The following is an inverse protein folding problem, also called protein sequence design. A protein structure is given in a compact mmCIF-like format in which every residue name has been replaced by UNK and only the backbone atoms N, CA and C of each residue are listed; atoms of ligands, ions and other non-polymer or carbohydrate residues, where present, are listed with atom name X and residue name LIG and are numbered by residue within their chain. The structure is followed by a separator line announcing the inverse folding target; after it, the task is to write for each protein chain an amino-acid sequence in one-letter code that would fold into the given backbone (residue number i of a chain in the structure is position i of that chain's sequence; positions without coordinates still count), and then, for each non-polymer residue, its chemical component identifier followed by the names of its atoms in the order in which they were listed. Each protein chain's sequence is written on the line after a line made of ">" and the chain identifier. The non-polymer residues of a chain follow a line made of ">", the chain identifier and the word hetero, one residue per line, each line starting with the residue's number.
data_IF_318610395566
#
_entry.id   IF_318610395566
#
_cell.length_a   1.000
_cell.length_b   1.000
_cell.length_c   1.000
_cell.angle_alpha   90.00
_cell.angle_beta   90.00
_cell.angle_gamma   90.00
#
_symmetry.space_group_name_H-M   'P 1'
#
loop_
_entity.id
_entity.type
_entity.pdbx_description
1 polymer ?
2 non-polymer ?
3 non-polymer ?
4 non-polymer ?
5 non-polymer ?
6 water ?
#
# COMPACT_ATOMS: atom_id res chain seq x y z
N UNK A 3 2.92 -5.76 -15.88
CA UNK A 3 2.79 -4.96 -14.63
C UNK A 3 1.36 -4.46 -14.31
N UNK A 4 0.56 -4.07 -15.31
CA UNK A 4 -0.85 -3.73 -15.08
C UNK A 4 -1.69 -4.97 -14.74
N UNK A 5 -2.36 -4.95 -13.60
CA UNK A 5 -3.11 -6.10 -13.12
C UNK A 5 -4.48 -6.16 -13.77
N UNK A 6 -5.02 -7.34 -13.89
CA UNK A 6 -6.38 -7.55 -14.41
C UNK A 6 -7.26 -8.06 -13.29
N UNK A 7 -8.04 -7.15 -12.72
CA UNK A 7 -8.83 -7.45 -11.53
C UNK A 7 -9.95 -8.46 -11.79
N UNK A 8 -10.46 -8.52 -13.02
CA UNK A 8 -11.53 -9.48 -13.32
C UNK A 8 -10.98 -10.90 -13.40
N UNK A 9 -9.68 -11.01 -13.62
CA UNK A 9 -9.03 -12.31 -13.68
C UNK A 9 -8.56 -12.83 -12.31
N UNK A 10 -8.31 -11.95 -11.34
CA UNK A 10 -7.78 -12.40 -10.04
C UNK A 10 -8.87 -13.14 -9.24
N UNK A 11 -8.48 -14.26 -8.64
CA UNK A 11 -9.39 -15.07 -7.83
C UNK A 11 -9.98 -14.33 -6.62
N UNK A 12 -11.31 -14.37 -6.51
CA UNK A 12 -12.00 -13.72 -5.41
C UNK A 12 -12.05 -14.71 -4.28
N UNK A 13 -11.49 -14.34 -3.13
CA UNK A 13 -11.37 -15.22 -1.98
C UNK A 13 -12.45 -14.90 -0.97
N UNK A 14 -12.96 -15.96 -0.33
CA UNK A 14 -14.02 -15.82 0.65
C UNK A 14 -13.67 -16.66 1.90
N UNK A 15 -14.48 -16.58 2.94
CA UNK A 15 -14.19 -17.36 4.14
C UNK A 15 -13.15 -16.71 5.03
N UNK A 16 -12.57 -17.50 5.93
CA UNK A 16 -11.63 -17.00 6.93
C UNK A 16 -10.92 -18.17 7.54
N UNK A 17 -9.80 -17.89 8.20
CA UNK A 17 -9.08 -18.92 8.95
C UNK A 17 -9.52 -18.94 10.44
N UNK A 18 -10.58 -18.22 10.78
CA UNK A 18 -11.00 -18.15 12.18
C UNK A 18 -11.57 -19.50 12.59
N UNK A 19 -11.36 -19.88 13.86
CA UNK A 19 -11.76 -21.19 14.34
C UNK A 19 -13.20 -21.31 14.82
N UNK A 20 -13.77 -22.49 14.64
CA UNK A 20 -15.07 -22.81 15.17
C UNK A 20 -16.14 -21.86 14.68
N UNK A 21 -17.00 -21.42 15.58
CA UNK A 21 -18.07 -20.51 15.19
C UNK A 21 -17.62 -19.17 14.61
N UNK A 22 -16.36 -18.81 14.80
CA UNK A 22 -15.92 -17.48 14.39
C UNK A 22 -15.74 -17.41 12.87
N UNK A 23 -15.46 -18.56 12.25
CA UNK A 23 -15.32 -18.69 10.81
C UNK A 23 -16.42 -17.99 10.02
N UNK A 24 -17.65 -18.13 10.48
CA UNK A 24 -18.79 -17.52 9.82
C UNK A 24 -18.87 -16.02 10.04
N UNK A 25 -18.09 -15.50 10.99
CA UNK A 25 -18.11 -14.09 11.29
C UNK A 25 -17.70 -13.24 10.07
N UNK A 26 -16.94 -13.84 9.14
CA UNK A 26 -16.47 -13.15 7.95
C UNK A 26 -17.36 -13.40 6.72
N UNK A 27 -18.59 -13.87 6.94
CA UNK A 27 -19.59 -13.92 5.84
C UNK A 27 -19.80 -12.50 5.36
N UNK A 28 -19.72 -12.33 4.05
CA UNK A 28 -19.90 -11.01 3.43
C UNK A 28 -18.62 -10.25 3.12
N UNK A 29 -17.51 -10.80 3.60
CA UNK A 29 -16.18 -10.32 3.28
C UNK A 29 -15.57 -11.21 2.17
N UNK A 30 -15.14 -10.57 1.08
CA UNK A 30 -14.31 -11.23 0.06
C UNK A 30 -13.17 -10.29 -0.29
N UNK A 31 -12.16 -10.82 -0.95
CA UNK A 31 -10.97 -10.05 -1.26
C UNK A 31 -10.22 -10.54 -2.50
N UNK A 32 -9.44 -9.66 -3.09
CA UNK A 32 -8.57 -9.99 -4.19
C UNK A 32 -7.16 -9.77 -3.73
N UNK A 33 -6.29 -10.76 -3.88
CA UNK A 33 -4.86 -10.64 -3.51
C UNK A 33 -4.01 -10.03 -4.62
N UNK A 34 -3.98 -8.71 -4.64
CA UNK A 34 -3.37 -7.93 -5.69
C UNK A 34 -1.85 -8.04 -5.70
N UNK A 35 -1.25 -8.05 -4.52
CA UNK A 35 0.20 -8.13 -4.41
C UNK A 35 0.77 -9.43 -4.95
N UNK A 36 0.15 -10.55 -4.60
CA UNK A 36 0.54 -11.85 -5.13
C UNK A 36 0.33 -11.88 -6.65
N UNK A 37 -0.83 -11.39 -7.10
CA UNK A 37 -1.15 -11.32 -8.51
C UNK A 37 -0.04 -10.65 -9.28
N UNK A 38 0.60 -9.69 -8.62
CA UNK A 38 1.57 -8.81 -9.25
C UNK A 38 3.02 -9.18 -9.05
N UNK A 39 3.26 -10.27 -8.33
CA UNK A 39 4.61 -10.72 -8.08
C UNK A 39 5.33 -10.02 -6.94
N UNK A 40 4.60 -9.47 -5.99
CA UNK A 40 5.21 -8.78 -4.86
C UNK A 40 5.37 -9.72 -3.67
N UNK A 41 6.43 -9.50 -2.89
CA UNK A 41 6.80 -10.41 -1.80
C UNK A 41 7.00 -9.73 -0.45
N UNK A 42 7.24 -8.43 -0.45
CA UNK A 42 7.67 -7.70 0.73
C UNK A 42 6.51 -7.11 1.51
N UNK A 43 5.40 -6.90 0.83
CA UNK A 43 4.16 -6.56 1.50
C UNK A 43 3.00 -7.15 0.72
N UNK A 44 1.89 -7.35 1.41
CA UNK A 44 0.67 -7.79 0.79
C UNK A 44 -0.19 -6.59 0.46
N UNK A 45 -0.95 -6.69 -0.64
CA UNK A 45 -1.99 -5.73 -1.01
C UNK A 45 -3.27 -6.50 -1.32
N UNK A 46 -4.31 -6.23 -0.56
CA UNK A 46 -5.59 -6.86 -0.78
C UNK A 46 -6.65 -5.81 -0.99
N UNK A 47 -7.52 -6.04 -1.97
CA UNK A 47 -8.69 -5.23 -2.16
C UNK A 47 -9.84 -6.05 -1.55
N UNK A 48 -10.40 -5.50 -0.47
CA UNK A 48 -11.39 -6.22 0.33
C UNK A 48 -12.77 -5.58 0.19
N UNK A 49 -13.77 -6.42 -0.05
CA UNK A 49 -15.16 -5.98 -0.28
C UNK A 49 -16.02 -6.49 0.86
N UNK A 50 -16.75 -5.55 1.47
CA UNK A 50 -17.59 -5.87 2.58
C UNK A 50 -19.00 -5.63 2.12
N UNK A 51 -19.80 -6.70 2.08
CA UNK A 51 -21.24 -6.59 1.89
C UNK A 51 -21.83 -5.86 3.09
N UNK A 52 -23.10 -5.42 2.96
CA UNK A 52 -23.73 -4.78 4.11
C UNK A 52 -23.70 -5.67 5.35
N UNK A 53 -23.31 -5.10 6.48
CA UNK A 53 -23.22 -5.84 7.71
C UNK A 53 -21.88 -6.50 7.95
N UNK A 54 -21.12 -6.80 6.88
CA UNK A 54 -19.85 -7.57 6.96
C UNK A 54 -18.76 -6.77 7.65
N UNK A 55 -17.70 -7.49 8.08
CA UNK A 55 -16.54 -6.87 8.72
C UNK A 55 -15.22 -7.36 8.14
N UNK A 56 -14.19 -6.54 8.29
CA UNK A 56 -12.87 -6.86 7.72
C UNK A 56 -12.19 -7.99 8.47
N UNK A 57 -12.51 -8.13 9.76
CA UNK A 57 -11.78 -8.98 10.68
C UNK A 57 -12.41 -8.84 12.06
N UNK A 58 -12.03 -9.72 12.97
CA UNK A 58 -12.26 -9.49 14.38
C UNK A 58 -11.32 -8.39 14.88
N UNK A 59 -11.78 -7.53 15.78
CA UNK A 59 -10.96 -6.39 16.17
C UNK A 59 -9.63 -6.88 16.70
N UNK A 60 -8.53 -6.34 16.17
CA UNK A 60 -7.20 -6.86 16.47
C UNK A 60 -6.08 -5.86 16.14
N UNK A 61 -4.88 -6.16 16.63
CA UNK A 61 -3.69 -5.42 16.24
C UNK A 61 -2.51 -6.38 16.05
N UNK A 62 -1.60 -5.98 15.15
CA UNK A 62 -0.38 -6.74 14.83
C UNK A 62 0.81 -6.26 15.65
N UNK A 63 1.66 -7.20 16.07
CA UNK A 63 2.90 -6.84 16.74
C UNK A 63 4.00 -6.47 15.75
N UNK A 64 4.09 -7.18 14.65
CA UNK A 64 5.23 -7.07 13.79
C UNK A 64 5.02 -6.33 12.47
N UNK A 65 3.81 -6.31 11.95
CA UNK A 65 3.58 -5.74 10.63
C UNK A 65 2.84 -4.41 10.73
N UNK A 66 3.41 -3.42 10.05
CA UNK A 66 2.68 -2.20 9.73
C UNK A 66 1.50 -2.51 8.82
N UNK A 67 0.51 -1.62 8.85
CA UNK A 67 -0.68 -1.82 8.06
C UNK A 67 -1.28 -0.50 7.63
N UNK A 68 -1.75 -0.44 6.38
CA UNK A 68 -2.35 0.78 5.85
C UNK A 68 -3.59 0.44 5.10
N UNK A 69 -4.61 1.30 5.25
CA UNK A 69 -5.89 1.12 4.62
C UNK A 69 -6.40 2.40 3.96
N UNK A 70 -6.94 2.28 2.75
CA UNK A 70 -7.70 3.38 2.12
C UNK A 70 -9.04 2.85 1.67
N UNK A 71 -10.13 3.58 1.98
CA UNK A 71 -11.45 3.20 1.46
C UNK A 71 -11.55 3.65 0.02
N UNK A 72 -11.98 2.74 -0.85
CA UNK A 72 -12.07 3.02 -2.28
C UNK A 72 -13.52 3.22 -2.73
N UNK A 73 -14.45 2.54 -2.08
CA UNK A 73 -15.86 2.62 -2.40
C UNK A 73 -16.72 2.49 -1.16
N UNK A 74 -17.87 3.17 -1.15
CA UNK A 74 -18.87 3.02 -0.10
C UNK A 74 -18.41 3.72 1.13
N UNK A 75 -19.06 3.42 2.27
CA UNK A 75 -18.73 4.04 3.55
C UNK A 75 -18.58 2.96 4.59
N UNK A 76 -17.55 3.09 5.41
CA UNK A 76 -17.27 2.10 6.45
C UNK A 76 -17.09 2.80 7.78
N UNK A 77 -17.10 1.98 8.85
CA UNK A 77 -16.82 2.47 10.19
C UNK A 77 -15.53 1.80 10.64
N UNK A 78 -14.58 2.60 11.08
CA UNK A 78 -13.35 2.09 11.70
C UNK A 78 -13.58 2.03 13.20
N UNK A 79 -13.53 0.83 13.75
CA UNK A 79 -13.74 0.61 15.18
C UNK A 79 -12.38 0.41 15.82
N UNK A 80 -12.02 1.28 16.78
CA UNK A 80 -10.81 1.06 17.57
C UNK A 80 -11.01 1.41 19.04
N UNK A 81 -9.93 1.49 19.82
CA UNK A 81 -10.03 1.74 21.27
C UNK A 81 -10.89 2.97 21.53
N UNK A 82 -10.76 3.97 20.66
CA UNK A 82 -11.46 5.26 20.80
C UNK A 82 -12.93 5.19 20.33
N UNK A 83 -13.39 4.04 19.85
CA UNK A 83 -14.76 3.89 19.36
C UNK A 83 -14.86 3.85 17.84
N UNK A 84 -15.93 4.45 17.30
CA UNK A 84 -16.31 4.35 15.88
C UNK A 84 -15.96 5.60 15.10
N UNK A 85 -15.32 5.41 13.95
CA UNK A 85 -14.85 6.52 13.12
C UNK A 85 -15.36 6.28 11.72
N UNK A 86 -16.25 7.16 11.22
CA UNK A 86 -16.73 6.95 9.84
C UNK A 86 -15.63 7.20 8.80
N UNK A 87 -15.68 6.43 7.71
CA UNK A 87 -14.67 6.43 6.66
C UNK A 87 -15.34 6.40 5.30
N UNK A 88 -15.08 7.44 4.50
CA UNK A 88 -15.69 7.59 3.17
C UNK A 88 -14.58 7.37 2.13
N UNK A 89 -14.93 7.26 0.83
CA UNK A 89 -13.87 6.98 -0.18
C UNK A 89 -12.74 8.01 -0.17
N UNK A 90 -11.50 7.53 -0.16
CA UNK A 90 -10.32 8.40 -0.01
C UNK A 90 -9.81 8.55 1.41
N UNK A 91 -10.66 8.23 2.40
CA UNK A 91 -10.20 8.23 3.77
C UNK A 91 -9.20 7.09 3.95
N UNK A 92 -8.16 7.35 4.73
CA UNK A 92 -7.09 6.41 4.99
C UNK A 92 -6.85 6.29 6.47
N UNK A 93 -6.37 5.12 6.90
CA UNK A 93 -5.95 4.91 8.28
C UNK A 93 -4.63 4.09 8.31
N UNK A 94 -3.79 4.36 9.30
CA UNK A 94 -2.52 3.69 9.45
C UNK A 94 -2.42 3.04 10.84
N UNK A 95 -1.89 1.81 10.86
CA UNK A 95 -1.77 1.05 12.10
C UNK A 95 -0.32 0.56 12.25
N UNK A 96 0.49 1.32 13.00
CA UNK A 96 1.89 0.94 13.19
C UNK A 96 2.02 -0.39 13.94
N UNK A 97 2.98 -1.20 13.54
CA UNK A 97 3.23 -2.47 14.18
C UNK A 97 3.45 -2.22 15.64
N UNK A 98 2.72 -2.96 16.48
CA UNK A 98 2.94 -2.95 17.94
C UNK A 98 2.04 -2.01 18.70
N UNK A 99 1.50 -0.99 18.04
CA UNK A 99 0.63 -0.06 18.74
C UNK A 99 -0.62 -0.81 19.16
N UNK A 100 -0.81 -1.02 20.49
CA UNK A 100 -1.93 -1.88 20.95
C UNK A 100 -3.30 -1.24 20.90
N UNK A 101 -3.69 -0.78 19.72
CA UNK A 101 -5.02 -0.22 19.52
C UNK A 101 -5.68 -1.10 18.46
N UNK A 102 -6.49 -2.04 18.93
CA UNK A 102 -7.13 -3.01 18.05
C UNK A 102 -8.11 -2.33 17.13
N UNK A 103 -8.15 -2.81 15.89
CA UNK A 103 -8.93 -2.19 14.84
C UNK A 103 -9.67 -3.22 13.97
N UNK A 104 -10.85 -2.81 13.48
CA UNK A 104 -11.61 -3.56 12.46
C UNK A 104 -12.42 -2.56 11.67
N UNK A 105 -12.89 -2.97 10.49
CA UNK A 105 -13.79 -2.15 9.70
C UNK A 105 -15.13 -2.84 9.58
N UNK A 106 -16.20 -2.09 9.79
CA UNK A 106 -17.56 -2.66 9.71
C UNK A 106 -18.40 -1.90 8.71
N UNK A 107 -19.08 -2.64 7.84
CA UNK A 107 -20.04 -2.01 6.92
C UNK A 107 -21.44 -1.92 7.53
N UNK A 108 -21.77 -0.73 8.03
CA UNK A 108 -23.10 -0.46 8.61
C UNK A 108 -24.05 0.26 7.63
N UNK A 109 -23.67 0.35 6.36
CA UNK A 109 -24.57 0.87 5.35
C UNK A 109 -25.29 -0.32 4.70
N UNK A 110 -26.19 0.00 3.78
CA UNK A 110 -26.92 -0.98 2.99
C UNK A 110 -26.28 -1.20 1.63
N UNK A 111 -25.14 -0.53 1.39
CA UNK A 111 -24.40 -0.67 0.13
C UNK A 111 -23.08 -1.42 0.37
N UNK A 112 -22.59 -2.14 -0.65
CA UNK A 112 -21.25 -2.70 -0.55
C UNK A 112 -20.23 -1.59 -0.34
N UNK A 113 -19.13 -1.92 0.32
CA UNK A 113 -18.01 -1.01 0.46
C UNK A 113 -16.75 -1.83 0.16
N UNK A 114 -15.72 -1.16 -0.38
CA UNK A 114 -14.45 -1.79 -0.65
C UNK A 114 -13.31 -0.95 -0.09
N UNK A 115 -12.26 -1.63 0.36
CA UNK A 115 -11.06 -0.93 0.82
C UNK A 115 -9.81 -1.63 0.35
N UNK A 116 -8.76 -0.85 0.20
CA UNK A 116 -7.43 -1.38 -0.09
C UNK A 116 -6.68 -1.52 1.23
N UNK A 117 -6.12 -2.70 1.50
CA UNK A 117 -5.27 -2.91 2.67
C UNK A 117 -3.81 -3.35 2.29
N UNK A 118 -2.83 -2.67 2.84
CA UNK A 118 -1.42 -3.05 2.64
C UNK A 118 -0.87 -3.48 3.98
N UNK A 119 -0.14 -4.60 3.98
CA UNK A 119 0.47 -5.11 5.19
C UNK A 119 1.85 -5.67 4.90
N UNK A 120 2.81 -5.37 5.77
CA UNK A 120 4.16 -5.89 5.57
C UNK A 120 4.14 -7.43 5.66
N UNK A 121 4.91 -8.11 4.82
CA UNK A 121 5.13 -9.57 4.98
C UNK A 121 6.38 -9.79 5.82
N UNK A 122 6.21 -10.56 6.88
CA UNK A 122 7.29 -10.84 7.80
C UNK A 122 7.31 -12.37 8.04
N UNK A 123 8.48 -12.92 8.40
CA UNK A 123 8.57 -14.36 8.65
C UNK A 123 7.66 -14.82 9.80
N UNK A 124 7.54 -14.02 10.86
CA UNK A 124 6.66 -14.36 11.97
C UNK A 124 5.74 -13.20 12.28
N UNK A 125 4.58 -13.51 12.89
CA UNK A 125 3.65 -12.49 13.35
C UNK A 125 2.81 -12.96 14.54
N UNK A 126 2.44 -12.01 15.39
CA UNK A 126 1.45 -12.20 16.43
C UNK A 126 0.39 -11.10 16.33
N UNK A 127 -0.87 -11.51 16.37
CA UNK A 127 -2.00 -10.59 16.44
C UNK A 127 -2.82 -10.87 17.72
N UNK A 128 -3.11 -9.83 18.48
CA UNK A 128 -3.99 -9.93 19.63
C UNK A 128 -5.35 -9.45 19.24
N UNK A 129 -6.36 -10.16 19.72
CA UNK A 129 -7.76 -9.82 19.50
C UNK A 129 -8.27 -9.03 20.69
N UNK A 130 -8.89 -7.89 20.40
CA UNK A 130 -9.27 -6.95 21.44
C UNK A 130 -10.54 -7.34 22.19
N UNK A 131 -11.48 -8.02 21.53
CA UNK A 131 -12.83 -8.22 22.09
C UNK A 131 -13.08 -9.58 22.70
N UNK A 132 -12.05 -10.39 22.82
CA UNK A 132 -12.18 -11.68 23.46
C UNK A 132 -10.78 -12.18 23.74
N UNK A 133 -10.70 -13.26 24.53
CA UNK A 133 -9.43 -13.80 24.92
C UNK A 133 -8.87 -14.71 23.83
N UNK A 134 -8.27 -14.10 22.83
CA UNK A 134 -7.69 -14.85 21.71
C UNK A 134 -6.49 -14.13 21.14
N UNK A 135 -5.58 -14.92 20.59
CA UNK A 135 -4.47 -14.37 19.81
C UNK A 135 -4.17 -15.37 18.72
N UNK A 136 -3.40 -14.92 17.74
CA UNK A 136 -2.93 -15.84 16.70
C UNK A 136 -1.43 -15.61 16.48
N UNK A 137 -0.71 -16.70 16.31
CA UNK A 137 0.71 -16.64 15.99
C UNK A 137 0.85 -17.27 14.61
N UNK A 138 1.64 -16.64 13.76
CA UNK A 138 1.84 -17.17 12.44
C UNK A 138 3.33 -17.31 12.16
N UNK A 139 3.62 -18.27 11.28
CA UNK A 139 4.94 -18.36 10.68
C UNK A 139 4.89 -19.11 9.35
N UNK A 140 6.08 -19.55 8.91
CA UNK A 140 6.24 -20.36 7.70
C UNK A 140 5.48 -21.69 7.86
N UNK A 141 5.69 -22.32 9.03
CA UNK A 141 5.04 -23.61 9.37
C UNK A 141 3.49 -23.55 9.24
N UNK A 142 2.92 -22.42 9.66
CA UNK A 142 1.47 -22.18 9.55
C UNK A 142 1.01 -21.23 10.63
N UNK A 143 -0.28 -21.29 10.97
CA UNK A 143 -0.83 -20.44 12.03
C UNK A 143 -1.63 -21.23 13.07
N UNK A 144 -1.80 -20.59 14.21
CA UNK A 144 -2.43 -21.20 15.38
C UNK A 144 -3.20 -20.18 16.18
N UNK A 145 -4.51 -20.36 16.29
CA UNK A 145 -5.33 -19.58 17.21
C UNK A 145 -5.36 -20.20 18.60
N UNK A 146 -5.07 -19.39 19.61
CA UNK A 146 -5.09 -19.84 21.02
C UNK A 146 -5.60 -18.70 21.87
N UNK A 147 -5.76 -18.97 23.15
CA UNK A 147 -6.04 -17.90 24.09
C UNK A 147 -4.73 -17.09 24.25
N UNK A 148 -4.81 -15.91 24.87
CA UNK A 148 -3.63 -15.04 24.95
C UNK A 148 -2.51 -15.63 25.83
N UNK A 149 -2.84 -16.64 26.62
CA UNK A 149 -1.85 -17.35 27.42
C UNK A 149 -1.31 -18.58 26.68
N UNK A 150 -1.61 -18.71 25.39
CA UNK A 150 -1.18 -19.87 24.61
C UNK A 150 -1.95 -21.18 24.79
N UNK A 151 -2.85 -21.26 25.78
CA UNK A 151 -3.67 -22.47 25.94
C UNK A 151 -4.74 -22.51 24.86
N UNK A 152 -5.34 -23.68 24.61
CA UNK A 152 -6.34 -23.82 23.59
C UNK A 152 -7.64 -23.08 23.85
N UNK A 153 -8.25 -22.57 22.78
CA UNK A 153 -9.55 -21.94 22.81
C UNK A 153 -10.54 -23.00 23.27
N UNK A 154 -11.55 -22.58 24.04
CA UNK A 154 -12.47 -23.51 24.68
C UNK A 154 -13.81 -23.58 23.92
N UNK A 155 -14.60 -24.61 24.23
CA UNK A 155 -15.99 -24.72 23.76
C UNK A 155 -16.84 -23.49 24.09
N UNK A 156 -16.66 -22.99 25.30
CA UNK A 156 -17.36 -21.79 25.73
C UNK A 156 -17.04 -20.62 24.81
N UNK A 157 -15.83 -20.59 24.28
CA UNK A 157 -15.37 -19.53 23.41
C UNK A 157 -15.74 -19.70 21.93
N UNK A 158 -15.49 -20.87 21.35
CA UNK A 158 -15.67 -21.02 19.91
C UNK A 158 -16.69 -22.11 19.52
N UNK A 159 -17.42 -22.64 20.51
CA UNK A 159 -18.50 -23.58 20.24
C UNK A 159 -17.94 -24.99 20.24
N UNK B 2 -5.06 8.46 17.14
CA UNK B 2 -6.04 8.65 16.01
C UNK B 2 -5.44 8.13 14.71
N UNK B 3 -5.63 6.81 14.43
CA UNK B 3 -5.33 6.13 13.16
C UNK B 3 -5.94 6.73 11.87
N UNK B 4 -7.13 7.34 11.94
CA UNK B 4 -7.67 8.01 10.75
C UNK B 4 -6.82 9.23 10.41
N UNK B 5 -6.33 9.29 9.17
CA UNK B 5 -5.46 10.39 8.76
C UNK B 5 -6.33 11.57 8.37
N UNK B 6 -5.80 12.78 8.56
CA UNK B 6 -6.44 14.00 8.05
C UNK B 6 -5.61 14.55 6.90
N UNK B 7 -6.08 14.28 5.69
CA UNK B 7 -5.36 14.61 4.47
C UNK B 7 -5.19 16.11 4.26
N UNK B 8 -6.14 16.92 4.72
CA UNK B 8 -6.08 18.37 4.52
C UNK B 8 -5.02 18.99 5.44
N UNK B 9 -4.62 18.26 6.47
CA UNK B 9 -3.54 18.69 7.35
C UNK B 9 -2.13 18.27 6.89
N UNK B 10 -2.02 17.19 6.08
CA UNK B 10 -0.70 16.67 5.69
C UNK B 10 -0.01 17.65 4.72
N UNK B 11 1.27 17.90 4.97
CA UNK B 11 2.06 18.80 4.15
C UNK B 11 2.14 18.29 2.72
N UNK B 12 1.91 19.18 1.76
CA UNK B 12 2.02 18.85 0.34
C UNK B 12 3.43 19.10 -0.14
N UNK B 13 4.07 18.06 -0.65
CA UNK B 13 5.45 18.14 -1.06
C UNK B 13 5.57 18.34 -2.54
N UNK B 14 6.54 19.16 -2.95
CA UNK B 14 6.80 19.44 -4.37
C UNK B 14 8.29 19.32 -4.63
N UNK B 15 8.70 19.49 -5.88
CA UNK B 15 10.10 19.37 -6.21
C UNK B 15 10.54 17.92 -6.27
N UNK B 16 11.85 17.73 -6.32
CA UNK B 16 12.42 16.41 -6.45
C UNK B 16 13.85 16.42 -5.93
N UNK B 17 14.41 15.22 -5.83
CA UNK B 17 15.81 15.02 -5.55
C UNK B 17 16.68 14.93 -6.83
N UNK B 18 16.12 15.14 -8.02
CA UNK B 18 16.90 14.95 -9.24
C UNK B 18 17.92 16.09 -9.36
N UNK B 19 19.11 15.78 -9.89
CA UNK B 19 20.15 16.78 -10.05
C UNK B 19 20.05 17.71 -11.27
N UNK B 20 20.51 18.94 -11.10
CA UNK B 20 20.63 19.91 -12.19
C UNK B 20 19.32 20.20 -12.87
N UNK B 21 19.35 20.23 -14.20
CA UNK B 21 18.14 20.50 -14.99
C UNK B 21 17.02 19.46 -14.77
N UNK B 22 17.38 18.30 -14.25
CA UNK B 22 16.39 17.23 -14.12
C UNK B 22 15.35 17.55 -13.02
N UNK B 23 15.74 18.30 -11.99
CA UNK B 23 14.76 18.67 -10.96
C UNK B 23 13.49 19.27 -11.56
N UNK B 24 13.65 20.10 -12.58
CA UNK B 24 12.53 20.75 -13.24
C UNK B 24 11.59 19.75 -13.90
N UNK B 25 12.10 18.55 -14.16
CA UNK B 25 11.28 17.53 -14.80
C UNK B 25 10.04 17.16 -13.96
N UNK B 26 10.09 17.39 -12.65
CA UNK B 26 9.01 17.03 -11.76
C UNK B 26 8.06 18.20 -11.44
N UNK B 27 8.14 19.29 -12.20
CA UNK B 27 7.15 20.35 -12.07
C UNK B 27 5.77 19.75 -12.36
N UNK B 28 4.80 20.02 -11.49
CA UNK B 28 3.43 19.53 -11.66
C UNK B 28 3.16 18.22 -10.92
N UNK B 29 4.20 17.64 -10.35
CA UNK B 29 4.10 16.56 -9.43
C UNK B 29 4.12 17.12 -8.00
N UNK B 30 3.13 16.72 -7.20
CA UNK B 30 3.17 16.94 -5.76
C UNK B 30 2.68 15.67 -5.09
N UNK B 31 2.87 15.58 -3.77
CA UNK B 31 2.51 14.36 -3.03
C UNK B 31 2.22 14.62 -1.54
N UNK B 32 1.45 13.73 -0.95
CA UNK B 32 1.22 13.71 0.49
C UNK B 32 1.83 12.41 1.01
N UNK B 33 2.71 12.50 2.02
CA UNK B 33 3.33 11.32 2.63
C UNK B 33 2.42 10.74 3.70
N UNK B 34 1.53 9.85 3.27
CA UNK B 34 0.50 9.27 4.12
C UNK B 34 1.07 8.30 5.13
N UNK B 35 2.10 7.54 4.75
CA UNK B 35 2.71 6.60 5.66
C UNK B 35 3.38 7.26 6.85
N UNK B 36 4.17 8.30 6.57
CA UNK B 36 4.86 9.04 7.62
C UNK B 36 3.83 9.70 8.52
N UNK B 37 2.81 10.31 7.91
CA UNK B 37 1.74 10.95 8.70
C UNK B 37 1.12 9.94 9.68
N UNK B 38 1.14 8.65 9.30
CA UNK B 38 0.47 7.63 10.05
C UNK B 38 1.38 6.86 10.98
N UNK B 39 2.66 7.22 11.01
CA UNK B 39 3.61 6.56 11.87
C UNK B 39 4.08 5.20 11.39
N UNK B 40 3.99 4.93 10.09
CA UNK B 40 4.49 3.66 9.52
C UNK B 40 5.97 3.79 9.14
N UNK B 41 6.71 2.69 9.24
CA UNK B 41 8.15 2.69 9.01
C UNK B 41 8.62 1.59 8.03
N UNK B 42 7.81 0.56 7.81
CA UNK B 42 8.25 -0.60 7.04
C UNK B 42 8.02 -0.40 5.56
N UNK B 43 7.05 0.42 5.21
CA UNK B 43 6.85 0.83 3.82
C UNK B 43 6.39 2.25 3.80
N UNK B 44 6.60 2.92 2.68
CA UNK B 44 6.05 4.24 2.46
C UNK B 44 4.73 4.18 1.71
N UNK B 45 3.85 5.16 1.97
CA UNK B 45 2.60 5.35 1.22
C UNK B 45 2.45 6.83 0.85
N UNK B 46 2.47 7.12 -0.45
CA UNK B 46 2.32 8.48 -0.93
C UNK B 46 1.13 8.61 -1.89
N UNK B 47 0.35 9.67 -1.71
CA UNK B 47 -0.70 10.02 -2.63
C UNK B 47 -0.12 11.11 -3.52
N UNK B 48 0.13 10.78 -4.79
CA UNK B 48 0.85 11.63 -5.72
C UNK B 48 -0.08 12.25 -6.75
N UNK B 49 -0.01 13.57 -6.91
CA UNK B 49 -0.89 14.32 -7.82
C UNK B 49 -0.10 14.85 -9.00
N UNK B 50 -0.58 14.50 -10.20
CA UNK B 50 0.07 14.94 -11.42
C UNK B 50 -0.81 15.94 -12.13
N UNK B 51 -0.34 17.19 -12.23
CA UNK B 51 -1.00 18.20 -13.05
C UNK B 51 -0.84 17.78 -14.49
N UNK B 52 -1.70 18.32 -15.37
CA UNK B 52 -1.60 18.04 -16.79
C UNK B 52 -0.16 18.19 -17.30
N UNK B 53 0.35 17.16 -17.96
CA UNK B 53 1.71 17.17 -18.49
C UNK B 53 2.76 16.63 -17.56
N UNK B 54 2.44 16.53 -16.27
CA UNK B 54 3.40 16.10 -15.23
C UNK B 54 3.68 14.58 -15.25
N UNK B 55 4.78 14.18 -14.60
CA UNK B 55 5.15 12.76 -14.50
C UNK B 55 5.52 12.37 -13.07
N UNK B 56 5.39 11.08 -12.80
CA UNK B 56 5.63 10.54 -11.47
C UNK B 56 7.11 10.47 -11.11
N UNK B 57 7.97 10.41 -12.13
CA UNK B 57 9.39 10.09 -11.99
C UNK B 57 10.02 10.01 -13.37
N UNK B 58 11.34 10.04 -13.42
CA UNK B 58 12.06 9.66 -14.63
C UNK B 58 11.97 8.12 -14.71
N UNK B 59 11.83 7.58 -15.91
CA UNK B 59 11.60 6.14 -16.06
C UNK B 59 12.72 5.34 -15.41
N UNK B 60 12.35 4.46 -14.49
CA UNK B 60 13.34 3.68 -13.71
C UNK B 60 12.78 2.36 -13.18
N UNK B 61 13.66 1.56 -12.57
CA UNK B 61 13.25 0.41 -11.79
C UNK B 61 14.14 0.25 -10.58
N UNK B 62 13.57 -0.29 -9.50
CA UNK B 62 14.26 -0.51 -8.22
C UNK B 62 14.86 -1.91 -8.13
N UNK B 63 16.03 -2.02 -7.51
CA UNK B 63 16.62 -3.33 -7.23
C UNK B 63 16.08 -3.99 -5.97
N UNK B 64 15.80 -3.21 -4.94
CA UNK B 64 15.52 -3.78 -3.60
C UNK B 64 14.08 -3.61 -3.10
N UNK B 65 13.33 -2.65 -3.62
CA UNK B 65 12.02 -2.36 -3.09
C UNK B 65 10.92 -2.73 -4.06
N UNK B 66 9.99 -3.55 -3.58
CA UNK B 66 8.72 -3.75 -4.25
C UNK B 66 7.95 -2.44 -4.25
N UNK B 67 7.11 -2.29 -5.27
CA UNK B 67 6.32 -1.09 -5.44
C UNK B 67 4.92 -1.43 -5.96
N UNK B 68 3.91 -0.76 -5.42
CA UNK B 68 2.54 -0.96 -5.87
C UNK B 68 1.87 0.38 -6.12
N UNK B 69 1.09 0.45 -7.20
CA UNK B 69 0.38 1.69 -7.55
C UNK B 69 -1.10 1.41 -7.85
N UNK B 70 -1.97 2.30 -7.39
CA UNK B 70 -3.39 2.34 -7.80
C UNK B 70 -3.76 3.76 -8.22
N UNK B 71 -4.42 3.92 -9.36
CA UNK B 71 -4.88 5.24 -9.79
C UNK B 71 -6.16 5.51 -9.03
N UNK B 72 -6.26 6.69 -8.43
CA UNK B 72 -7.42 7.07 -7.64
C UNK B 72 -8.30 8.10 -8.35
N UNK B 73 -7.71 8.95 -9.16
CA UNK B 73 -8.52 9.84 -9.98
C UNK B 73 -7.80 10.33 -11.22
N UNK B 74 -8.59 10.73 -12.22
CA UNK B 74 -8.09 11.12 -13.52
C UNK B 74 -7.64 9.93 -14.32
N UNK B 75 -6.88 10.18 -15.39
CA UNK B 75 -6.38 9.12 -16.24
C UNK B 75 -4.88 9.31 -16.48
N UNK B 76 -4.15 8.21 -16.40
CA UNK B 76 -2.73 8.22 -16.58
C UNK B 76 -2.25 7.25 -17.66
N UNK B 77 -1.00 7.42 -18.04
CA UNK B 77 -0.30 6.49 -18.93
C UNK B 77 0.87 5.89 -18.18
N UNK B 78 0.89 4.56 -18.11
CA UNK B 78 2.01 3.84 -17.57
C UNK B 78 2.92 3.55 -18.75
N UNK B 79 4.14 4.07 -18.67
CA UNK B 79 5.17 3.84 -19.68
C UNK B 79 6.16 2.82 -19.14
N UNK B 80 6.34 1.72 -19.86
CA UNK B 80 7.37 0.76 -19.49
C UNK B 80 8.11 0.25 -20.72
N UNK B 81 8.87 -0.85 -20.58
CA UNK B 81 9.60 -1.40 -21.74
C UNK B 81 8.66 -1.80 -22.88
N UNK B 82 7.44 -2.20 -22.55
CA UNK B 82 6.45 -2.60 -23.53
C UNK B 82 5.66 -1.41 -24.10
N UNK B 83 5.98 -0.18 -23.70
CA UNK B 83 5.26 0.98 -24.21
C UNK B 83 4.28 1.60 -23.24
N UNK B 84 3.19 2.11 -23.80
CA UNK B 84 2.21 2.91 -23.07
C UNK B 84 1.00 2.08 -22.71
N UNK B 85 0.54 2.22 -21.47
CA UNK B 85 -0.57 1.46 -20.95
C UNK B 85 -1.48 2.44 -20.24
N UNK B 86 -2.70 2.63 -20.76
CA UNK B 86 -3.62 3.55 -20.09
C UNK B 86 -4.08 3.01 -18.74
N UNK B 87 -4.26 3.92 -17.79
CA UNK B 87 -4.68 3.58 -16.45
C UNK B 87 -5.79 4.56 -16.03
N UNK B 88 -6.94 4.01 -15.68
CA UNK B 88 -8.08 4.79 -15.19
C UNK B 88 -8.26 4.50 -13.69
N UNK B 89 -9.18 5.22 -13.02
CA UNK B 89 -9.32 5.02 -11.57
C UNK B 89 -9.68 3.58 -11.21
N UNK B 90 -8.95 3.03 -10.24
CA UNK B 90 -9.10 1.63 -9.90
C UNK B 90 -8.08 0.72 -10.54
N UNK B 91 -7.44 1.19 -11.61
CA UNK B 91 -6.38 0.40 -12.23
C UNK B 91 -5.17 0.38 -11.30
N UNK B 92 -4.52 -0.79 -11.26
CA UNK B 92 -3.40 -1.07 -10.40
C UNK B 92 -2.26 -1.68 -11.16
N UNK B 93 -1.05 -1.35 -10.73
CA UNK B 93 0.17 -1.92 -11.32
C UNK B 93 1.12 -2.34 -10.20
N UNK B 94 1.85 -3.42 -10.45
CA UNK B 94 2.82 -3.92 -9.50
C UNK B 94 4.20 -4.01 -10.14
N UNK B 95 5.20 -3.56 -9.37
CA UNK B 95 6.60 -3.53 -9.80
C UNK B 95 7.48 -4.29 -8.78
N UNK B 96 7.72 -5.58 -9.05
CA UNK B 96 8.55 -6.38 -8.16
C UNK B 96 9.99 -5.87 -8.14
N UNK B 97 10.60 -5.89 -6.96
CA UNK B 97 11.98 -5.50 -6.82
C UNK B 97 12.82 -6.31 -7.76
N UNK B 98 13.70 -5.64 -8.51
CA UNK B 98 14.70 -6.31 -9.30
C UNK B 98 14.30 -6.58 -10.74
N UNK B 99 13.02 -6.58 -11.01
CA UNK B 99 12.55 -6.76 -12.37
C UNK B 99 12.93 -5.57 -13.25
N UNK B 100 13.83 -5.80 -14.24
CA UNK B 100 14.43 -4.71 -14.98
C UNK B 100 13.51 -4.18 -16.07
N UNK B 101 12.37 -3.64 -15.66
CA UNK B 101 11.45 -2.97 -16.55
C UNK B 101 11.19 -1.58 -15.98
N UNK B 102 11.86 -0.59 -16.55
CA UNK B 102 11.75 0.76 -16.09
C UNK B 102 10.38 1.30 -16.37
N UNK B 103 9.83 2.02 -15.39
CA UNK B 103 8.46 2.47 -15.41
C UNK B 103 8.37 3.94 -14.96
N UNK B 104 7.35 4.63 -15.47
CA UNK B 104 6.95 5.98 -15.02
C UNK B 104 5.47 6.13 -15.33
N UNK B 105 4.81 7.08 -14.68
CA UNK B 105 3.45 7.47 -15.06
C UNK B 105 3.46 8.88 -15.61
N UNK B 106 2.72 9.11 -16.69
CA UNK B 106 2.61 10.45 -17.29
C UNK B 106 1.14 10.85 -17.37
N UNK B 107 0.85 12.10 -17.02
CA UNK B 107 -0.49 12.68 -17.21
C UNK B 107 -0.53 13.41 -18.57
N UNK B 108 -1.14 12.77 -19.56
CA UNK B 108 -1.36 13.37 -20.88
C UNK B 108 -2.72 14.01 -21.03
N UNK B 109 -3.54 13.98 -20.00
CA UNK B 109 -4.86 14.55 -20.07
C UNK B 109 -4.74 16.03 -19.71
N UNK B 110 -5.86 16.74 -19.82
CA UNK B 110 -5.94 18.15 -19.46
C UNK B 110 -6.53 18.33 -18.06
N UNK B 111 -6.72 17.26 -17.30
CA UNK B 111 -7.10 17.42 -15.89
C UNK B 111 -6.07 16.77 -14.96
N UNK B 112 -6.07 17.15 -13.68
CA UNK B 112 -5.15 16.49 -12.78
C UNK B 112 -5.50 15.03 -12.62
N UNK B 113 -4.51 14.22 -12.26
CA UNK B 113 -4.72 12.81 -11.97
C UNK B 113 -3.93 12.52 -10.71
N UNK B 114 -4.44 11.62 -9.89
CA UNK B 114 -3.78 11.21 -8.67
C UNK B 114 -3.64 9.70 -8.59
N UNK B 115 -2.59 9.25 -7.94
CA UNK B 115 -2.39 7.82 -7.71
C UNK B 115 -1.75 7.57 -6.34
N UNK B 116 -2.09 6.41 -5.78
CA UNK B 116 -1.51 5.93 -4.56
C UNK B 116 -0.30 5.05 -4.89
N UNK B 117 0.84 5.32 -4.27
CA UNK B 117 2.04 4.49 -4.45
C UNK B 117 2.56 3.99 -3.10
N UNK B 118 2.80 2.67 -3.04
CA UNK B 118 3.35 2.00 -1.86
C UNK B 118 4.72 1.44 -2.25
N UNK B 119 5.72 1.65 -1.41
CA UNK B 119 7.06 1.14 -1.66
C UNK B 119 7.68 0.68 -0.37
N UNK B 120 8.29 -0.50 -0.37
CA UNK B 120 9.00 -0.97 0.81
C UNK B 120 10.08 0.05 1.26
N UNK B 121 10.24 0.21 2.57
CA UNK B 121 11.39 0.94 3.13
C UNK B 121 12.51 -0.04 3.43
N UNK B 122 13.69 0.22 2.89
CA UNK B 122 14.85 -0.64 3.07
C UNK B 122 16.05 0.23 3.42
N UNK B 123 17.04 -0.34 4.12
CA UNK B 123 18.23 0.43 4.47
C UNK B 123 18.96 1.00 3.25
N UNK B 124 19.10 0.19 2.21
CA UNK B 124 19.72 0.66 0.98
C UNK B 124 18.82 0.40 -0.24
N UNK B 125 19.08 1.18 -1.30
CA UNK B 125 18.41 0.93 -2.56
C UNK B 125 19.27 1.39 -3.72
N UNK B 126 19.09 0.73 -4.86
CA UNK B 126 19.64 1.18 -6.14
C UNK B 126 18.54 1.19 -7.18
N UNK B 127 18.40 2.31 -7.89
CA UNK B 127 17.50 2.40 -9.00
C UNK B 127 18.30 2.66 -10.28
N UNK B 128 17.90 2.01 -11.38
CA UNK B 128 18.44 2.33 -12.72
C UNK B 128 17.43 3.08 -13.59
N UNK B 129 17.91 4.12 -14.26
CA UNK B 129 17.10 4.98 -15.10
C UNK B 129 17.19 4.48 -16.55
N UNK B 130 16.04 4.27 -17.17
CA UNK B 130 15.95 3.63 -18.49
C UNK B 130 16.36 4.54 -19.63
N UNK B 131 16.09 5.83 -19.48
CA UNK B 131 16.12 6.75 -20.62
C UNK B 131 17.40 7.57 -20.76
N UNK B 132 18.34 7.36 -19.85
CA UNK B 132 19.61 8.03 -19.92
C UNK B 132 20.60 7.29 -19.06
N UNK B 133 21.87 7.68 -19.14
CA UNK B 133 22.94 7.02 -18.42
C UNK B 133 23.02 7.56 -17.00
N UNK B 134 22.09 7.09 -16.17
CA UNK B 134 22.04 7.48 -14.78
C UNK B 134 21.53 6.32 -13.91
N UNK B 135 22.00 6.32 -12.67
CA UNK B 135 21.53 5.43 -11.61
C UNK B 135 21.59 6.21 -10.32
N UNK B 136 20.89 5.73 -9.32
CA UNK B 136 20.92 6.36 -8.00
C UNK B 136 21.18 5.27 -6.94
N UNK B 137 21.92 5.61 -5.90
CA UNK B 137 22.05 4.76 -4.75
C UNK B 137 21.50 5.53 -3.58
N UNK B 138 20.54 4.90 -2.89
CA UNK B 138 19.88 5.51 -1.76
C UNK B 138 20.34 4.81 -0.50
N UNK B 139 20.60 5.56 0.55
CA UNK B 139 20.73 4.98 1.88
C UNK B 139 20.06 5.94 2.85
N UNK B 140 20.27 5.78 4.15
CA UNK B 140 19.55 6.59 5.14
C UNK B 140 19.88 8.09 5.09
N UNK B 141 21.04 8.45 4.55
CA UNK B 141 21.42 9.86 4.40
C UNK B 141 20.87 10.50 3.12
N UNK B 142 20.26 9.74 2.22
CA UNK B 142 19.75 10.30 0.96
C UNK B 142 20.20 9.59 -0.31
N UNK B 143 20.32 10.34 -1.39
CA UNK B 143 20.47 9.78 -2.73
C UNK B 143 21.76 10.21 -3.40
N UNK B 144 22.54 9.25 -3.93
CA UNK B 144 23.72 9.56 -4.71
C UNK B 144 23.45 9.19 -6.16
N UNK B 145 23.26 10.20 -6.99
CA UNK B 145 23.08 10.00 -8.43
C UNK B 145 24.41 10.01 -9.14
N UNK B 146 24.61 9.02 -10.01
CA UNK B 146 25.83 8.91 -10.80
C UNK B 146 25.49 8.28 -12.12
N UNK B 147 26.48 8.21 -13.01
CA UNK B 147 26.34 7.44 -14.24
C UNK B 147 26.35 5.95 -13.88
N UNK B 148 25.98 5.12 -14.84
CA UNK B 148 25.80 3.70 -14.56
C UNK B 148 27.11 2.99 -14.23
N UNK B 149 28.23 3.60 -14.61
CA UNK B 149 29.56 3.13 -14.22
C UNK B 149 30.02 3.70 -12.88
N UNK B 150 29.16 4.41 -12.15
CA UNK B 150 29.57 5.02 -10.88
C UNK B 150 30.27 6.37 -10.95
N UNK B 151 30.65 6.81 -12.14
CA UNK B 151 31.30 8.10 -12.32
C UNK B 151 30.27 9.22 -12.19
N UNK B 152 30.72 10.45 -11.97
CA UNK B 152 29.78 11.56 -11.80
C UNK B 152 28.98 11.90 -13.05
N UNK B 153 27.75 12.36 -12.84
CA UNK B 153 26.95 12.95 -13.90
C UNK B 153 27.65 14.20 -14.42
N UNK B 154 27.54 14.45 -15.72
CA UNK B 154 28.26 15.54 -16.37
C UNK B 154 27.36 16.73 -16.65
N UNK B 155 27.98 17.86 -16.96
CA UNK B 155 27.27 19.06 -17.39
C UNK B 155 26.44 18.77 -18.63
N UNK B 156 26.99 18.01 -19.57
CA UNK B 156 26.21 17.66 -20.77
C UNK B 156 24.92 16.96 -20.35
N UNK B 157 24.97 16.19 -19.27
CA UNK B 157 23.83 15.43 -18.81
C UNK B 157 22.84 16.20 -17.97
N UNK B 158 23.31 16.97 -16.98
CA UNK B 158 22.41 17.62 -16.02
C UNK B 158 22.51 19.15 -15.98
N UNK B 159 23.27 19.72 -16.91
CA UNK B 159 23.38 21.18 -17.06
C UNK B 159 24.49 21.69 -16.19
X LIG C 1 -13.26 -14.81 25.78
X LIG D 1 -6.55 -11.46 11.11
X LIG D 1 -5.87 -13.08 10.98
X LIG D 1 -7.73 -11.42 12.39
X LIG D 1 -5.08 -10.24 11.55
X LIG D 1 -7.35 -10.93 9.39
X LIG E 1 -8.34 -4.41 9.41
X LIG E 1 -9.11 -5.40 9.25
X LIG E 1 -8.59 -3.70 10.41
X LIG E 1 -7.20 -4.08 8.48
X LIG F 1 13.41 8.00 -7.77
X LIG F 1 11.79 8.39 -7.25
X LIG F 1 13.68 8.31 -9.48
X LIG F 1 14.71 9.06 -6.73
X LIG F 1 13.71 6.07 -7.45
X LIG G 1 3.29 20.64 -8.19
X LIG G 1 1.87 20.76 -8.24
X LIG G 1 3.91 21.94 -8.67
X LIG G 1 5.28 21.71 -9.03
X LIG G 1 5.96 22.94 -9.31
X LIG G 1 5.56 23.50 -10.69
X LIG G 1 4.74 24.66 -10.54
#
# INVERSE_FOLDING_TARGET
>A
GXPKLDLDSIERRIGSVYPGRLNAAMDGRSSLRLGDAGGLSQFGVNLVRLEPGAKSSLRHYHMEQDEFVMVTEGALVLVDDQGEHPMVPGDCAAFPAGDPNGHQFVNRTDAPATFLVVGTRTPTETAYYSDMDMMVKQDASGFAFTRKDGSPLTADQIGDDNE
>B
GMPKLDLDSIERRIGSVYPGRLNAAMDGRSSLRLGDAGGLSQFGVNLVRLEPGAKSSLRHYHMEQDEFVMVTEGALVLVDDQGEHPMVPGDCAAFPAGDPNGHQFVNRTDAPATFLVVGTRTPTETAYYSDMDMMVKQDASGFAFTRKDGSPLTADQIGDDNE
>C hetero
1 CL CL
>D hetero
1 CAC AS O1 O2 C1 C2
>E hetero
1 ACT C O OXT CH3
>F hetero
1 CAC AS O1 O2 C1 C2
>G hetero
1 PEG C1 O1 C2 O2 C3 C4 O4
#
